data_IF_784166006174
#
_entry.id   IF_784166006174
#
_cell.length_a   1.000
_cell.length_b   1.000
_cell.length_c   1.000
_cell.angle_alpha   90.00
_cell.angle_beta   90.00
_cell.angle_gamma   90.00
#
_symmetry.space_group_name_H-M   'P 1'
#
loop_
_entity.id
_entity.type
_entity.pdbx_description
1 polymer ?
#
# COMPACT_ATOMS: atom_id res chain seq x y z
N UNK A 1 -8.92 73.48 56.56
CA UNK A 1 -9.68 75.09 56.09
C UNK A 1 -10.26 74.95 54.77
N UNK A 2 -11.58 75.01 54.67
CA UNK A 2 -12.92 75.53 54.17
C UNK A 2 -12.41 76.18 52.75
N UNK A 3 -13.23 75.78 51.71
CA UNK A 3 -14.44 75.58 51.29
C UNK A 3 -14.81 75.06 49.47
N UNK A 4 -15.83 75.72 49.05
CA UNK A 4 -16.14 74.12 48.03
C UNK A 4 -16.28 74.34 46.63
N UNK A 5 -16.63 73.78 45.87
CA UNK A 5 -16.95 73.28 44.45
C UNK A 5 -17.24 74.77 43.21
N UNK A 6 -17.12 74.44 42.13
CA UNK A 6 -18.69 74.54 41.70
C UNK A 6 -18.59 73.13 40.62
N UNK A 7 -20.10 72.68 40.57
CA UNK A 7 -20.29 71.49 39.52
C UNK A 7 -20.57 72.48 37.93
N UNK A 8 -20.51 71.48 36.75
CA UNK A 8 -20.67 71.67 35.47
C UNK A 8 -20.92 70.31 34.81
N UNK A 9 -22.46 70.29 34.63
CA UNK A 9 -23.21 69.34 33.49
C UNK A 9 -22.69 68.27 32.75
N UNK A 10 -23.86 67.59 32.93
CA UNK A 10 -24.06 66.57 32.09
C UNK A 10 -23.50 66.31 30.55
N UNK A 11 -23.34 65.24 29.88
CA UNK A 11 -23.65 64.89 28.35
C UNK A 11 -23.97 63.32 28.23
N UNK A 12 -25.08 62.48 27.94
CA UNK A 12 -25.32 61.43 28.22
C UNK A 12 -24.51 60.70 26.93
N UNK A 13 -23.88 59.73 27.28
CA UNK A 13 -22.92 59.07 25.80
C UNK A 13 -23.93 57.15 25.81
N UNK A 14 -24.50 57.15 25.58
CA UNK A 14 -24.59 55.76 25.17
C UNK A 14 -24.23 54.50 25.46
N UNK A 15 -25.25 53.84 26.07
CA UNK A 15 -25.06 52.16 25.95
C UNK A 15 -24.97 51.48 25.05
N UNK A 16 -23.81 50.86 24.94
CA UNK A 16 -23.36 50.11 23.82
C UNK A 16 -24.07 48.77 23.72
N UNK A 17 -24.77 48.18 23.54
CA UNK A 17 -25.32 46.69 23.52
C UNK A 17 -24.26 45.83 22.67
N UNK A 18 -23.35 45.41 23.30
CA UNK A 18 -22.36 44.48 23.05
C UNK A 18 -23.45 43.06 22.43
N UNK A 19 -24.01 42.83 20.75
CA UNK A 19 -24.52 41.81 20.45
C UNK A 19 -23.41 40.82 20.11
N UNK A 20 -23.26 39.74 21.08
CA UNK A 20 -22.50 38.92 20.79
C UNK A 20 -23.14 37.95 19.70
N UNK A 21 -22.51 38.01 18.73
CA UNK A 21 -23.02 37.10 17.47
C UNK A 21 -22.34 36.12 17.65
N UNK A 22 -22.94 35.02 17.97
CA UNK A 22 -21.99 33.43 17.98
C UNK A 22 -22.29 32.81 16.88
N UNK A 23 -21.14 33.24 16.30
CA UNK A 23 -20.59 32.48 14.83
C UNK A 23 -20.59 31.40 15.10
N UNK A 24 -21.52 30.07 15.34
CA UNK A 24 -21.52 28.73 15.29
C UNK A 24 -20.56 28.27 13.83
N UNK A 25 -19.39 28.00 14.33
CA UNK A 25 -18.35 27.46 13.13
C UNK A 25 -19.06 25.93 12.68
N UNK A 26 -20.32 26.17 11.65
CA UNK A 26 -20.78 25.03 11.03
C UNK A 26 -19.30 24.56 10.11
N UNK A 27 -17.92 23.90 10.53
CA UNK A 27 -17.05 23.29 9.93
C UNK A 27 -17.70 21.99 8.48
N UNK A 28 -17.89 23.14 7.79
CA UNK A 28 -18.71 22.38 6.44
C UNK A 28 -17.70 21.17 6.05
N UNK A 29 -17.88 19.53 6.05
CA UNK A 29 -17.34 18.85 5.23
C UNK A 29 -18.14 18.42 4.06
N UNK A 30 -17.74 19.71 3.54
CA UNK A 30 -18.37 20.18 2.17
C UNK A 30 -18.20 19.42 1.15
N UNK A 31 -17.26 17.99 1.19
CA UNK A 31 -16.99 16.63 0.48
C UNK A 31 -16.94 15.56 1.00
N UNK A 32 -17.78 15.20 1.96
CA UNK A 32 -17.94 13.79 2.57
C UNK A 32 -18.99 13.18 1.76
N UNK A 33 -18.38 12.09 1.10
CA UNK A 33 -19.22 11.41 0.29
C UNK A 33 -19.39 9.68 1.20
N UNK A 34 -20.83 9.67 0.92
CA UNK A 34 -20.79 8.16 1.46
C UNK A 34 -20.99 7.09 0.44
N UNK A 35 -20.62 5.86 0.69
CA UNK A 35 -20.80 4.87 0.04
C UNK A 35 -21.16 3.50 0.84
N UNK A 36 -22.74 2.86 0.64
CA UNK A 36 -23.21 2.01 1.39
C UNK A 36 -23.28 2.62 2.98
N UNK A 37 -22.68 1.88 3.85
CA UNK A 37 -22.41 2.34 4.99
C UNK A 37 -21.13 3.19 5.97
N UNK A 38 -20.15 3.30 4.86
CA UNK A 38 -19.22 4.24 5.03
C UNK A 38 -18.64 5.72 5.16
N UNK A 39 -18.44 6.59 5.78
CA UNK A 39 -18.84 8.01 5.30
C UNK A 39 -17.17 8.54 4.60
N UNK A 40 -16.24 8.74 3.51
CA UNK A 40 -15.31 8.77 3.10
C UNK A 40 -15.04 10.55 3.13
N UNK A 41 -14.05 11.15 3.31
CA UNK A 41 -13.15 12.41 3.04
C UNK A 41 -12.30 12.24 1.66
N UNK A 42 -12.16 13.30 0.85
CA UNK A 42 -11.28 13.35 0.01
C UNK A 42 -10.02 13.52 0.47
N UNK A 43 -9.13 12.76 0.03
CA UNK A 43 -7.43 12.36 -0.03
C UNK A 43 -6.70 12.49 -0.88
N UNK A 44 -5.71 12.74 -0.99
CA UNK A 44 -4.84 12.76 -2.36
C UNK A 44 -4.04 11.22 -1.97
N UNK A 45 -4.03 10.25 -3.03
CA UNK A 45 -3.03 8.79 -3.01
C UNK A 45 -1.14 9.12 -3.53
N UNK A 46 -0.20 9.11 -3.30
CA UNK A 46 0.72 8.97 -3.26
C UNK A 46 1.67 8.06 -3.16
N UNK A 47 2.58 7.63 -3.89
CA UNK A 47 3.68 6.25 -3.43
C UNK A 47 4.90 6.75 -2.62
N UNK A 48 5.27 5.58 -1.97
CA UNK A 48 6.66 6.06 -0.58
C UNK A 48 7.43 6.98 -1.87
N UNK A 49 7.65 6.36 -3.29
CA UNK A 49 8.69 6.65 -3.99
C UNK A 49 7.93 7.37 -5.54
N UNK A 50 8.37 8.27 -5.59
CA UNK A 50 7.73 8.60 -7.15
C UNK A 50 7.31 10.14 -7.05
N UNK A 51 6.69 10.68 -7.91
CA UNK A 51 5.44 11.76 -7.94
C UNK A 51 3.80 12.02 -8.91
N UNK A 52 3.71 10.86 -8.80
CA UNK A 52 2.67 10.46 -9.20
C UNK A 52 1.82 10.29 -7.88
N UNK A 53 0.63 10.95 -8.42
CA UNK A 53 -0.94 10.90 -7.19
C UNK A 53 -1.95 10.59 -8.26
N UNK A 54 -2.62 10.43 -7.38
CA UNK A 54 -4.51 9.99 -7.50
C UNK A 54 -5.43 10.65 -6.15
N UNK A 55 -6.64 11.49 -6.91
CA UNK A 55 -7.12 12.07 -6.31
C UNK A 55 -8.23 10.92 -5.61
N UNK A 56 -8.63 10.78 -4.23
CA UNK A 56 -9.49 9.82 -4.11
C UNK A 56 -10.48 10.28 -2.66
N UNK A 57 -11.36 9.25 -2.51
CA UNK A 57 -12.27 9.25 -1.07
C UNK A 57 -11.63 8.28 -0.01
N UNK A 58 -11.21 8.85 0.83
CA UNK A 58 -10.53 7.86 1.87
C UNK A 58 -11.20 7.55 3.32
N UNK A 59 -11.28 6.43 3.80
CA UNK A 59 -11.75 6.01 5.46
C UNK A 59 -11.14 4.63 5.85
N UNK A 60 -11.53 4.49 6.95
CA UNK A 60 -11.01 3.39 7.82
C UNK A 60 -12.21 2.22 8.14
N UNK A 61 -12.70 1.17 8.42
CA UNK A 61 -13.07 0.48 8.97
C UNK A 61 -12.52 -0.78 9.61
N UNK A 62 -13.27 -0.89 11.12
CA UNK A 62 -12.87 -1.18 11.77
C UNK A 62 -13.22 -2.98 11.78
N UNK A 63 -11.84 -3.91 12.13
CA UNK A 63 -12.89 -5.18 11.58
C UNK A 63 -11.42 -6.01 13.17
N UNK A 64 -12.42 -6.74 13.71
CA UNK A 64 -11.70 -8.07 14.44
C UNK A 64 -10.63 -8.79 13.82
N UNK A 65 -9.26 -8.15 14.76
CA UNK A 65 -8.35 -9.02 14.16
C UNK A 65 -8.39 -10.41 14.45
N UNK A 66 -8.49 -11.18 15.43
CA UNK A 66 -9.14 -12.61 15.67
C UNK A 66 -10.65 -12.25 15.16
N UNK A 67 -10.65 -12.96 13.89
CA UNK A 67 -12.24 -13.26 13.87
C UNK A 67 -12.87 -14.46 14.55
N UNK A 68 -12.52 -15.08 15.26
CA UNK A 68 -13.36 -16.34 15.86
C UNK A 68 -13.21 -15.11 17.12
N UNK A 69 -12.75 -13.78 17.93
CA UNK A 69 -13.57 -12.98 18.65
C UNK A 69 -13.70 -11.80 18.77
N UNK A 70 -14.88 -11.60 17.69
CA UNK A 70 -15.43 -10.37 17.08
C UNK A 70 -15.09 -9.16 18.53
N UNK A 71 -15.56 -9.99 19.54
CA UNK A 71 -15.51 -8.40 20.79
C UNK A 71 -13.84 -8.20 21.28
N UNK A 72 -13.21 -9.09 20.26
CA UNK A 72 -11.93 -8.89 21.14
C UNK A 72 -10.80 -7.54 20.33
N UNK A 73 -9.27 -7.76 19.54
CA UNK A 73 -8.37 -6.41 19.50
C UNK A 73 -9.47 -5.97 18.26
N UNK A 74 -9.44 -5.48 17.84
CA UNK A 74 -9.97 -4.20 16.56
C UNK A 74 -8.40 -3.95 15.90
N UNK A 75 -8.95 -3.97 14.96
CA UNK A 75 -7.83 -3.49 13.87
C UNK A 75 -8.53 -2.34 12.78
N UNK A 76 -7.87 -1.39 12.30
CA UNK A 76 -8.42 -0.42 10.72
C UNK A 76 -7.98 -1.02 9.49
N UNK A 77 -9.13 -0.83 8.71
CA UNK A 77 -8.88 -1.27 7.71
C UNK A 77 -8.70 -0.06 6.50
N UNK A 78 -7.44 0.38 6.20
CA UNK A 78 -7.73 1.66 5.02
C UNK A 78 -7.75 1.21 3.86
N UNK A 79 -9.32 2.52 3.14
CA UNK A 79 -9.71 2.00 2.12
C UNK A 79 -9.73 3.43 1.19
N UNK A 80 -9.15 3.69 0.22
CA UNK A 80 -9.66 5.01 -0.57
C UNK A 80 -10.38 4.33 -1.70
N UNK A 81 -11.39 4.98 -2.01
CA UNK A 81 -11.97 4.73 -3.06
C UNK A 81 -12.16 5.53 -4.15
N UNK A 82 -12.04 5.53 -5.50
CA UNK A 82 -12.09 6.27 -6.82
C UNK A 82 -13.37 6.67 -7.49
N UNK A 83 -14.49 7.44 -6.76
CA UNK A 83 -15.64 6.76 -7.81
C UNK A 83 -15.43 7.13 -9.49
N UNK A 84 -16.77 6.72 -9.82
CA UNK A 84 -17.06 6.54 -11.65
C UNK A 84 -16.97 7.52 -12.44
N UNK A 85 -16.49 8.03 -13.22
CA UNK A 85 -17.06 9.09 -13.52
C UNK A 85 -18.45 9.42 -15.05
N UNK A 86 -18.72 8.16 -15.36
CA UNK A 86 -19.64 7.57 -15.53
C UNK A 86 -21.45 7.96 -15.56
N UNK A 87 -21.94 8.45 -16.67
CA UNK A 87 -23.34 9.10 -15.93
C UNK A 87 -24.13 7.24 -15.55
N UNK A 88 -23.73 6.17 -16.14
CA UNK A 88 -24.44 4.97 -15.92
C UNK A 88 -23.69 4.09 -14.63
N UNK A 89 -24.29 3.98 -13.40
CA UNK A 89 -23.75 3.55 -12.28
C UNK A 89 -23.84 2.28 -12.75
N UNK A 90 -22.56 1.99 -12.99
CA UNK A 90 -22.74 0.32 -12.14
C UNK A 90 -22.20 -0.13 -11.23
N UNK A 91 -22.93 -0.94 -10.93
CA UNK A 91 -23.44 -0.91 -8.97
C UNK A 91 -21.94 -2.00 -8.76
N UNK A 92 -21.64 -2.42 -9.35
CA UNK A 92 -20.08 -4.11 -9.27
C UNK A 92 -18.92 -2.88 -9.25
N UNK A 93 -18.34 -2.71 -8.32
CA UNK A 93 -16.93 -2.05 -8.40
C UNK A 93 -15.69 -3.03 -8.54
N UNK A 94 -14.51 -2.17 -8.96
CA UNK A 94 -13.70 -2.68 -9.28
C UNK A 94 -12.47 -2.63 -7.92
N UNK A 95 -12.16 -3.77 -7.42
CA UNK A 95 -10.86 -3.93 -6.15
C UNK A 95 -9.56 -4.46 -6.77
N UNK A 96 -8.75 -3.57 -7.12
CA UNK A 96 -8.01 -3.73 -7.07
C UNK A 96 -6.52 -4.29 -6.38
N UNK A 97 -6.22 -5.69 -6.72
CA UNK A 97 -5.36 -5.91 -4.94
C UNK A 97 -3.88 -6.00 -5.56
N UNK A 98 -3.31 -5.46 -4.87
CA UNK A 98 -1.24 -5.16 -4.68
C UNK A 98 -1.28 -6.70 -4.34
N UNK A 99 0.18 -6.54 -5.00
CA UNK A 99 1.10 -8.02 -4.88
C UNK A 99 2.15 -7.55 -4.14
N UNK A 100 3.30 -7.97 -4.01
CA UNK A 100 3.97 -8.76 -2.92
C UNK A 100 4.40 -9.50 -2.41
N UNK A 101 3.88 -10.54 -1.41
CA UNK A 101 2.96 -9.14 -0.06
C UNK A 101 3.28 -8.07 0.35
N UNK A 102 2.40 -7.83 1.14
CA UNK A 102 2.99 -6.31 1.06
C UNK A 102 2.89 -4.80 0.71
N UNK A 103 2.86 -5.03 -0.20
CA UNK A 103 2.46 -3.65 -1.06
C UNK A 103 0.94 -3.39 -0.90
N UNK A 104 0.92 -1.92 0.27
CA UNK A 104 -0.38 -1.15 -0.14
C UNK A 104 -1.15 -0.72 -1.49
N UNK A 105 -2.23 -1.87 -1.95
CA UNK A 105 -3.03 -1.01 -2.97
C UNK A 105 -2.96 0.50 -3.34
N UNK A 106 -3.19 1.55 -1.94
CA UNK A 106 -3.51 2.75 -2.09
C UNK A 106 -2.35 3.48 -2.15
N UNK A 107 -0.84 3.12 -2.08
CA UNK A 107 0.13 3.71 -2.48
C UNK A 107 0.55 3.03 -4.06
N UNK A 108 0.23 1.82 -4.26
CA UNK A 108 0.60 1.12 -5.46
C UNK A 108 0.22 2.02 -6.45
N UNK A 109 -1.21 2.08 -6.38
CA UNK A 109 -2.47 2.69 -7.45
C UNK A 109 -1.78 3.74 -8.18
N UNK A 110 -1.59 5.59 -7.71
CA UNK A 110 -1.16 6.22 -8.57
C UNK A 110 -0.03 5.81 -9.83
N UNK A 111 0.87 5.05 -9.80
CA UNK A 111 1.75 4.68 -10.68
C UNK A 111 0.93 3.48 -11.76
N UNK A 112 0.15 3.19 -11.45
CA UNK A 112 -0.62 1.90 -12.57
C UNK A 112 -1.91 3.00 -13.03
N UNK A 113 -2.47 3.87 -12.74
CA UNK A 113 -4.01 4.74 -12.57
C UNK A 113 -4.35 4.55 -14.03
N UNK A 114 -3.36 4.82 -15.06
CA UNK A 114 -3.51 5.16 -16.37
C UNK A 114 -4.02 3.78 -17.08
N UNK A 115 -3.68 2.54 -16.66
CA UNK A 115 -4.41 1.14 -17.02
C UNK A 115 -5.57 0.91 -16.86
N UNK A 116 -6.25 1.61 -16.01
CA UNK A 116 -7.96 1.53 -14.82
C UNK A 116 -8.76 2.62 -15.23
N UNK A 117 -7.81 3.50 -16.70
CA UNK A 117 -9.01 4.31 -16.86
C UNK A 117 -9.83 4.43 -17.69
N UNK A 118 -9.97 3.18 -18.69
CA UNK A 118 -10.97 2.97 -18.95
C UNK A 118 -12.12 2.05 -18.59
N UNK A 119 -11.56 1.86 -17.15
CA UNK A 119 -13.01 0.87 -16.03
C UNK A 119 -13.61 2.16 -15.05
N UNK A 120 -12.11 3.18 -14.42
CA UNK A 120 -13.08 4.48 -14.12
C UNK A 120 -13.92 5.82 -14.46
N UNK A 121 -14.37 5.03 -15.78
CA UNK A 121 -15.34 5.66 -16.75
C UNK A 121 -16.58 5.27 -16.36
N UNK A 122 -16.38 3.90 -15.70
CA UNK A 122 -17.95 2.77 -15.86
C UNK A 122 -17.90 2.33 -14.20
N UNK A 123 -17.07 2.15 -13.22
CA UNK A 123 -17.07 1.79 -12.20
C UNK A 123 -16.49 2.72 -10.95
N UNK A 124 -16.58 2.22 -9.83
CA UNK A 124 -16.03 2.66 -9.00
C UNK A 124 -14.50 1.59 -8.63
N UNK A 125 -13.66 2.36 -8.19
CA UNK A 125 -12.64 1.59 -8.06
C UNK A 125 -12.08 1.99 -6.49
N UNK A 126 -12.29 0.47 -5.83
CA UNK A 126 -11.81 0.39 -4.49
C UNK A 126 -10.69 0.06 -4.30
N UNK A 127 -9.74 0.67 -3.10
CA UNK A 127 -8.20 -0.06 -2.90
C UNK A 127 -8.17 -0.13 -1.87
N UNK A 128 -7.82 -1.30 -0.86
CA UNK A 128 -7.91 -1.53 0.38
C UNK A 128 -6.79 -1.88 0.50
N UNK A 129 -5.86 -1.55 1.72
CA UNK A 129 -4.32 -2.05 2.10
C UNK A 129 -4.90 -3.22 2.80
N UNK A 130 -4.48 -4.39 2.48
CA UNK A 130 -4.44 -6.09 3.45
C UNK A 130 -3.89 -5.50 4.79
N UNK A 131 -4.82 -6.06 5.53
CA UNK A 131 -4.49 -6.19 7.20
C UNK A 131 -2.90 -6.06 7.32
N UNK A 132 -2.30 -5.76 7.84
CA UNK A 132 -0.75 -5.92 7.81
C UNK A 132 0.11 -4.77 7.05
N UNK A 133 -0.35 -4.25 6.37
CA UNK A 133 0.02 -3.53 5.12
C UNK A 133 -0.24 -2.31 4.91
N UNK A 134 0.80 -1.41 4.59
CA UNK A 134 0.20 0.24 4.32
C UNK A 134 -0.24 0.79 5.08
N UNK A 135 -1.57 1.38 5.18
CA UNK A 135 -1.97 1.81 6.70
C UNK A 135 -3.08 0.94 7.07
N UNK A 136 -3.07 -0.38 6.71
CA UNK A 136 -4.18 -1.15 7.61
C UNK A 136 -3.11 -1.87 8.87
N UNK A 137 -2.87 -1.57 9.83
CA UNK A 137 -2.44 -1.87 11.02
C UNK A 137 -0.90 -2.66 10.52
N UNK A 138 -0.17 -1.75 10.15
CA UNK A 138 1.08 -2.66 9.75
C UNK A 138 1.83 -3.69 10.13
N UNK A 139 2.36 -4.42 9.90
CA UNK A 139 3.31 -4.78 10.34
C UNK A 139 4.54 -4.61 10.28
N UNK A 140 5.30 -3.71 10.89
CA UNK A 140 6.64 -2.94 10.81
C UNK A 140 7.45 -3.61 11.70
N UNK A 141 8.29 -3.99 10.88
CA UNK A 141 9.92 -4.92 11.78
C UNK A 141 11.04 -4.11 11.29
N UNK A 142 11.34 -2.70 12.03
CA UNK A 142 12.51 -2.11 11.58
C UNK A 142 13.32 -3.15 12.20
N UNK A 143 14.63 -3.85 11.09
CA UNK A 143 15.14 -4.69 11.50
C UNK A 143 16.78 -3.88 10.81
N UNK A 144 17.78 -3.91 11.81
CA UNK A 144 19.29 -3.34 11.59
C UNK A 144 19.49 -4.37 9.61
N UNK A 145 19.84 -3.23 8.88
CA UNK A 145 20.43 -3.46 7.30
C UNK A 145 21.32 -4.98 7.10
N UNK A 146 22.33 -4.37 8.17
CA UNK A 146 23.61 -5.34 8.60
C UNK A 146 23.36 -7.04 8.65
N UNK A 147 21.89 -6.85 9.10
CA UNK A 147 21.45 -8.72 9.80
C UNK A 147 20.61 -8.92 8.14
N UNK A 148 20.26 -7.90 7.20
CA UNK A 148 19.15 -8.49 6.32
C UNK A 148 20.06 -8.95 4.83
N UNK A 149 21.70 -8.44 4.89
CA UNK A 149 22.34 -9.04 3.98
C UNK A 149 23.18 -9.98 4.26
N UNK A 150 22.21 -11.23 4.12
CA UNK A 150 22.88 -12.67 4.40
C UNK A 150 24.19 -12.84 3.70
N UNK A 151 24.91 -13.70 4.31
CA UNK A 151 26.05 -14.05 3.92
C UNK A 151 26.13 -14.88 3.02
N UNK A 152 26.62 -14.82 1.69
CA UNK A 152 26.24 -15.87 0.64
C UNK A 152 27.17 -17.13 1.06
N UNK A 153 27.74 -16.87 1.88
CA UNK A 153 29.02 -18.39 1.67
C UNK A 153 28.40 -19.01 3.01
N UNK A 154 27.48 -18.74 4.38
CA UNK A 154 27.31 -18.99 5.09
C UNK A 154 26.07 -20.39 4.76
N UNK A 155 26.60 -21.74 5.62
CA UNK A 155 26.10 -22.87 5.59
C UNK A 155 24.60 -22.48 5.85
N UNK A 156 23.51 -23.73 5.47
CA UNK A 156 22.06 -23.45 5.39
C UNK A 156 21.49 -23.83 7.22
N UNK A 157 22.54 -24.58 7.56
CA UNK A 157 21.91 -23.85 9.37
C UNK A 157 22.61 -22.23 10.02
N UNK A 158 23.24 -21.95 9.39
CA UNK A 158 23.91 -20.55 10.05
C UNK A 158 22.75 -19.51 9.20
N UNK A 159 22.04 -20.28 7.66
CA UNK A 159 21.27 -18.96 7.46
C UNK A 159 19.62 -19.03 8.25
N UNK A 160 19.62 -20.53 8.54
CA UNK A 160 18.49 -21.04 9.50
C UNK A 160 18.60 -20.37 11.05
N UNK A 161 19.67 -20.26 11.68
CA UNK A 161 19.85 -19.39 12.76
C UNK A 161 19.65 -17.94 12.79
N UNK A 162 19.88 -17.20 11.72
CA UNK A 162 19.88 -15.99 10.69
C UNK A 162 18.86 -15.81 11.06
N UNK A 163 17.97 -16.58 9.93
CA UNK A 163 16.28 -15.99 9.86
C UNK A 163 15.16 -16.14 11.22
N UNK A 164 15.90 -17.42 12.14
CA UNK A 164 15.20 -17.56 12.96
C UNK A 164 15.74 -16.18 14.51
N UNK A 165 16.70 -15.84 14.46
CA UNK A 165 17.32 -14.71 15.29
C UNK A 165 15.93 -13.26 14.45
N UNK A 166 16.39 -13.43 13.49
CA UNK A 166 15.54 -11.95 12.38
C UNK A 166 13.90 -12.45 13.27
N UNK A 167 13.63 -13.34 13.04
CA UNK A 167 11.77 -13.79 12.79
C UNK A 167 11.77 -13.32 14.05
N UNK A 168 12.57 -13.70 15.55
CA UNK A 168 11.91 -13.48 16.81
C UNK A 168 12.24 -11.91 17.86
N UNK A 169 13.06 -11.36 16.71
CA UNK A 169 12.98 -9.84 17.07
C UNK A 169 11.93 -9.19 16.35
N UNK A 170 11.57 -9.58 15.38
CA UNK A 170 10.77 -8.52 14.57
C UNK A 170 9.53 -9.12 15.25
N UNK A 171 9.22 -10.47 15.63
CA UNK A 171 8.02 -10.44 16.75
C UNK A 171 7.46 -10.14 17.90
N UNK A 172 9.03 -9.75 18.39
CA UNK A 172 9.25 -8.84 20.09
C UNK A 172 8.35 -7.47 19.64
N UNK A 173 8.41 -6.96 18.58
CA UNK A 173 8.52 -5.32 17.77
C UNK A 173 7.10 -5.58 17.47
N UNK A 174 6.33 -6.85 17.47
CA UNK A 174 5.04 -6.56 17.02
C UNK A 174 4.01 -6.25 18.07
N UNK A 175 3.91 -5.76 18.77
CA UNK A 175 3.57 -6.49 20.42
C UNK A 175 2.16 -5.87 20.43
N UNK A 176 1.94 -5.42 19.74
CA UNK A 176 0.20 -4.90 18.98
C UNK A 176 -0.72 -5.59 18.34
N UNK A 177 0.00 -6.59 17.44
CA UNK A 177 -0.25 -7.38 16.43
C UNK A 177 -0.06 -8.71 16.99
N UNK A 178 -1.05 -9.44 16.16
CA UNK A 178 -1.09 -10.87 16.60
C UNK A 178 -0.95 -12.03 14.87
N UNK A 179 0.35 -11.81 14.70
CA UNK A 179 0.72 -12.20 13.37
C UNK A 179 -0.02 -13.75 12.70
N UNK A 180 -0.61 -14.75 13.52
CA UNK A 180 -1.44 -15.46 13.30
C UNK A 180 -2.33 -15.42 12.53
N UNK A 181 -3.03 -13.96 12.61
CA UNK A 181 -4.12 -13.53 12.04
C UNK A 181 -3.92 -12.44 10.80
N UNK A 182 -2.80 -12.51 10.55
CA UNK A 182 -2.63 -11.70 8.84
C UNK A 182 -2.27 -12.40 7.86
N UNK A 183 -3.40 -13.77 7.50
CA UNK A 183 -2.88 -14.62 6.47
C UNK A 183 -3.95 -14.09 4.82
N UNK A 184 -3.75 -14.96 4.30
CA UNK A 184 -4.59 -14.58 2.76
C UNK A 184 -5.79 -14.87 2.91
N UNK A 185 -6.38 -15.99 4.13
CA UNK A 185 -7.48 -16.13 4.71
C UNK A 185 -8.40 -14.83 4.96
N UNK A 186 -7.94 -14.34 5.82
CA UNK A 186 -8.13 -13.24 6.88
C UNK A 186 -8.44 -11.97 6.36
N UNK A 187 -7.05 -11.57 4.93
CA UNK A 187 -7.45 -10.54 3.91
C UNK A 187 -8.53 -10.49 2.97
N UNK A 188 -9.07 -12.02 2.86
CA UNK A 188 -10.35 -11.92 1.79
C UNK A 188 -11.51 -12.05 2.51
N UNK A 189 -11.17 -12.37 3.67
CA UNK A 189 -12.37 -11.21 4.33
C UNK A 189 -12.80 -10.51 4.77
N UNK A 190 -12.01 -9.62 4.88
CA UNK A 190 -11.86 -8.10 4.98
C UNK A 190 -12.19 -7.64 3.73
N UNK A 191 -12.05 -7.93 2.73
CA UNK A 191 -12.58 -7.52 1.63
C UNK A 191 -13.64 -8.39 0.92
N UNK A 192 -14.14 -9.30 1.89
CA UNK A 192 -15.64 -9.43 1.35
C UNK A 192 -16.22 -8.84 2.51
N UNK A 193 -16.14 -8.25 3.50
CA UNK A 193 -16.49 -7.39 4.97
C UNK A 193 -16.93 -5.95 4.11
N UNK A 194 -15.71 -5.44 3.29
CA UNK A 194 -15.52 -4.04 2.78
C UNK A 194 -16.85 -3.93 1.23
N UNK A 195 -16.61 -5.38 0.76
CA UNK A 195 -17.67 -4.92 -0.12
C UNK A 195 -19.03 -5.22 0.33
N UNK A 196 -19.47 -6.00 1.34
CA UNK A 196 -20.95 -5.60 2.37
C UNK A 196 -20.85 -4.11 3.15
N UNK A 197 -20.27 -3.67 3.37
CA UNK A 197 -20.21 -2.24 4.14
C UNK A 197 -20.43 -1.20 2.97
N UNK A 198 -19.56 -1.13 1.63
CA UNK A 198 -19.86 -0.41 0.60
C UNK A 198 -21.05 -0.75 -0.07
N UNK A 199 -21.87 -1.43 0.13
CA UNK A 199 -23.28 -2.23 -0.32
C UNK A 199 -23.32 -3.02 -1.99
N UNK A 200 -22.14 -3.48 -2.04
CA UNK A 200 -21.79 -4.41 -3.21
C UNK A 200 -22.49 -5.83 -3.55
N UNK A 201 -22.84 -5.70 -4.48
CA UNK A 201 -23.58 -7.25 -4.30
C UNK A 201 -22.88 -8.33 -5.06
N UNK A 202 -22.35 -7.87 -5.90
CA UNK A 202 -20.95 -8.26 -6.49
C UNK A 202 -19.27 -7.66 -6.73
N UNK A 203 -18.35 -7.90 -6.95
CA UNK A 203 -17.37 -6.88 -7.61
C UNK A 203 -16.36 -7.90 -8.12
N UNK A 204 -15.86 -6.90 -9.13
CA UNK A 204 -14.93 -7.13 -10.01
C UNK A 204 -13.61 -7.76 -9.57
N UNK A 205 -12.58 -8.47 -9.78
CA UNK A 205 -11.31 -8.44 -8.61
C UNK A 205 -9.99 -7.92 -10.03
N UNK A 206 -8.67 -7.28 -9.67
CA UNK A 206 -8.00 -6.97 -10.40
C UNK A 206 -6.33 -7.30 -9.72
N UNK A 207 -6.21 -8.72 -10.20
CA UNK A 207 -5.30 -9.09 -8.86
C UNK A 207 -3.75 -9.08 -9.53
N UNK A 208 -2.81 -8.42 -8.89
CA UNK A 208 -1.19 -8.13 -9.08
C UNK A 208 -0.18 -8.94 -9.15
N UNK A 209 0.36 -9.36 -9.03
CA UNK A 209 1.25 -10.66 -8.64
C UNK A 209 0.65 -11.51 -7.38
N UNK A 210 0.87 -11.10 -6.39
CA UNK A 210 0.63 -12.03 -4.99
C UNK A 210 -0.75 -11.62 -5.06
N UNK A 211 -1.47 -9.97 -5.46
CA UNK A 211 -3.11 -10.06 -5.40
C UNK A 211 -3.61 -10.48 -6.39
N UNK A 212 -3.31 -11.97 -7.56
CA UNK A 212 -3.87 -12.77 -8.15
C UNK A 212 -4.47 -13.63 -7.48
N UNK A 213 -3.33 -14.23 -6.10
CA UNK A 213 -3.62 -15.38 -5.22
C UNK A 213 -4.80 -15.33 -4.43
N UNK A 214 -4.96 -13.37 -3.86
CA UNK A 214 -5.72 -13.19 -3.08
C UNK A 214 -7.38 -13.43 -3.92
N UNK A 215 -7.36 -12.98 -5.39
CA UNK A 215 -8.34 -13.16 -6.40
C UNK A 215 -8.90 -14.38 -6.77
N UNK A 216 -7.88 -15.08 -6.54
CA UNK A 216 -8.27 -16.70 -6.62
C UNK A 216 -9.04 -17.21 -5.52
N UNK A 217 -8.51 -16.84 -4.60
CA UNK A 217 -8.50 -17.48 -3.06
C UNK A 217 -10.61 -16.55 -2.88
N UNK A 218 -10.27 -15.53 -3.43
CA UNK A 218 -11.36 -14.85 -2.75
C UNK A 218 -12.69 -15.52 -4.27
N UNK A 219 -12.31 -15.23 -5.30
CA UNK A 219 -13.28 -15.96 -6.09
C UNK A 219 -13.74 -17.52 -5.63
N UNK A 220 -12.81 -18.52 -5.03
CA UNK A 220 -13.16 -19.18 -4.79
C UNK A 220 -14.13 -19.85 -3.43
N UNK A 221 -13.93 -18.61 -2.66
CA UNK A 221 -14.32 -18.36 -1.71
C UNK A 221 -15.74 -18.06 -1.15
N UNK A 222 -15.86 -16.94 -2.17
CA UNK A 222 -17.19 -16.08 -2.17
C UNK A 222 -17.54 -16.11 -3.52
N UNK A 223 -17.90 -17.04 -4.48
CA UNK A 223 -18.39 -17.36 -5.71
C UNK A 223 -19.42 -16.44 -6.36
N UNK A 224 -20.16 -16.30 -5.22
CA UNK A 224 -21.82 -15.49 -5.60
C UNK A 224 -21.19 -13.82 -5.37
N UNK A 225 -20.54 -13.51 -4.84
CA UNK A 225 -19.77 -11.74 -4.91
C UNK A 225 -18.90 -11.86 -5.26
N UNK A 226 -18.49 -12.60 -6.57
CA UNK A 226 -17.58 -12.45 -8.09
C UNK A 226 -18.60 -12.37 -8.63
N UNK A 227 -18.07 -10.81 -9.73
CA UNK A 227 -18.58 -10.81 -10.88
C UNK A 227 -17.66 -10.93 -12.16
N UNK A 228 -16.57 -10.70 -11.99
CA UNK A 228 -15.20 -11.00 -12.87
C UNK A 228 -13.71 -11.12 -12.26
N UNK A 229 -13.41 -11.79 -12.63
CA UNK A 229 -11.56 -11.51 -12.21
C UNK A 229 -10.50 -11.79 -13.42
N UNK A 230 -9.75 -10.75 -13.02
CA UNK A 230 -8.34 -10.05 -14.05
C UNK A 230 -7.15 -10.44 -13.40
N UNK A 231 -6.30 -11.87 -13.91
CA UNK A 231 -5.14 -12.33 -12.74
C UNK A 231 -3.74 -11.47 -13.98
N UNK A 232 -3.03 -10.48 -13.39
CA UNK A 232 -1.70 -10.13 -14.16
C UNK A 232 -0.26 -10.60 -13.37
N UNK A 233 -0.05 -11.02 -14.21
CA UNK A 233 1.11 -11.95 -13.20
C UNK A 233 0.76 -13.23 -12.56
N UNK A 234 0.18 -14.35 -12.64
CA UNK A 234 -0.57 -15.35 -12.25
C UNK A 234 0.53 -15.69 -11.03
N UNK A 235 0.18 -15.89 -9.84
CA UNK A 235 0.81 -16.83 -9.10
C UNK A 235 -0.46 -17.72 -8.78
N UNK A 236 -0.12 -19.21 -8.82
CA UNK A 236 -0.49 -20.43 -8.76
C UNK A 236 -0.69 -20.49 -6.94
N UNK A 237 -1.52 -21.29 -6.80
CA UNK A 237 -1.91 -21.57 -4.90
C UNK A 237 -0.79 -22.54 -4.06
N UNK A 238 -0.35 -23.29 -5.13
CA UNK A 238 0.76 -24.27 -5.08
C UNK A 238 2.11 -24.34 -5.36
N UNK A 239 2.20 -22.50 -5.79
CA UNK A 239 3.61 -22.08 -5.68
C UNK A 239 3.97 -21.83 -4.19
N UNK A 240 5.12 -21.93 -3.19
CA UNK A 240 6.23 -21.21 -2.22
C UNK A 240 6.91 -20.61 -3.39
N UNK A 241 5.75 -19.47 -2.88
CA UNK A 241 6.53 -17.90 -2.85
C UNK A 241 8.12 -17.75 -2.52
N UNK A 242 8.95 -17.30 -3.26
CA UNK A 242 10.34 -16.90 -3.26
C UNK A 242 10.73 -17.83 -3.92
N UNK A 243 10.71 -19.47 -3.71
CA UNK A 243 11.79 -20.88 -4.05
C UNK A 243 11.93 -20.37 -5.75
N UNK A 244 11.49 -20.02 -6.42
CA UNK A 244 11.78 -20.39 -8.10
C UNK A 244 12.29 -19.28 -8.28
N UNK A 245 12.61 -17.71 -7.66
CA UNK A 245 12.50 -16.02 -8.45
C UNK A 245 14.40 -16.64 -8.85
N UNK A 246 15.27 -16.92 -7.94
CA UNK A 246 16.56 -17.04 -8.47
C UNK A 246 16.67 -17.79 -10.23
N UNK A 247 15.78 -19.02 -10.44
CA UNK A 247 16.02 -19.88 -11.40
C UNK A 247 15.37 -18.76 -12.17
N UNK A 248 13.95 -18.20 -12.03
CA UNK A 248 13.41 -17.39 -13.05
C UNK A 248 14.18 -16.26 -13.42
N UNK A 249 15.00 -15.35 -12.51
CA UNK A 249 16.22 -14.44 -13.20
C UNK A 249 16.94 -15.34 -13.76
N UNK A 250 17.41 -15.98 -13.13
CA UNK A 250 18.86 -16.67 -14.53
C UNK A 250 18.06 -17.23 -15.73
N UNK A 251 16.80 -17.87 -15.76
CA UNK A 251 16.59 -18.20 -17.09
C UNK A 251 15.70 -16.34 -18.16
N UNK A 252 15.28 -15.80 -17.28
CA UNK A 252 15.36 -14.51 -18.02
C UNK A 252 15.94 -13.80 -18.46
N UNK A 253 17.67 -13.47 -17.56
CA UNK A 253 18.88 -13.26 -18.25
C UNK A 253 19.37 -13.51 -18.91
N UNK A 254 19.54 -15.17 -19.08
CA UNK A 254 20.05 -16.09 -20.25
C UNK A 254 18.99 -15.48 -21.95
N UNK A 255 18.09 -15.61 -21.72
CA UNK A 255 17.14 -15.00 -22.37
C UNK A 255 17.57 -13.51 -22.82
N UNK A 256 17.52 -12.95 -22.49
CA UNK A 256 17.89 -11.52 -22.22
C UNK A 256 19.61 -11.34 -22.81
N UNK A 257 20.23 -12.12 -22.52
CA UNK A 257 22.02 -11.81 -22.89
C UNK A 257 22.02 -12.46 -24.38
N UNK A 258 20.88 -13.77 -24.74
CA UNK A 258 21.12 -14.47 -25.80
C UNK A 258 20.34 -13.27 -26.82
N UNK A 259 19.71 -12.55 -26.78
CA UNK A 259 18.91 -11.42 -27.51
C UNK A 259 20.31 -10.61 -27.60
N UNK A 260 20.89 -9.88 -26.97
CA UNK A 260 22.07 -8.86 -27.23
C UNK A 260 23.14 -9.59 -27.99
N UNK A 261 23.19 -10.76 -27.95
CA UNK A 261 24.41 -11.75 -29.17
C UNK A 261 23.90 -12.05 -30.67
N UNK A 262 22.67 -11.89 -30.46
CA UNK A 262 21.73 -12.11 -32.21
C UNK A 262 21.04 -10.42 -32.69
N UNK A 263 21.76 -9.97 -31.75
CA UNK A 263 21.84 -8.18 -32.40
C UNK A 263 22.85 -7.89 -32.68
N UNK A 264 22.88 -7.30 -33.88
CA UNK A 264 24.48 -6.82 -34.23
C UNK A 264 24.95 -5.95 -33.52
N UNK A 265 24.42 -4.60 -33.36
CA UNK A 265 24.20 -3.73 -32.45
C UNK A 265 24.71 -3.24 -31.21
N UNK A 266 24.12 -4.88 -30.47
CA UNK A 266 24.15 -4.80 -28.89
C UNK A 266 25.25 -5.77 -28.98
N UNK A 267 26.06 -6.99 -30.23
CA UNK A 267 27.17 -7.47 -29.83
C UNK A 267 28.25 -7.27 -30.37
N UNK A 268 27.92 -6.06 -31.21
CA UNK A 268 29.17 -5.01 -31.58
C UNK A 268 29.84 -4.56 -30.65
N UNK A 269 28.79 -4.20 -29.43
CA UNK A 269 28.91 -3.11 -28.71
C UNK A 269 29.33 -3.94 -27.08
N UNK A 270 29.22 -5.03 -26.87
CA UNK A 270 28.94 -5.73 -25.96
C UNK A 270 29.56 -6.98 -25.51
N UNK A 271 29.65 -7.79 -26.72
CA UNK A 271 30.65 -8.42 -27.13
C UNK A 271 29.98 -9.73 -26.90
N UNK A 272 30.41 -10.81 -26.11
CA UNK A 272 29.79 -12.04 -25.12
C UNK A 272 29.29 -11.64 -23.94
N UNK A 273 27.68 -10.83 -23.22
CA UNK A 273 27.51 -10.33 -21.94
C UNK A 273 27.50 -11.08 -21.33
N UNK A 274 27.25 -12.01 -21.44
CA UNK A 274 26.96 -13.64 -20.26
C UNK A 274 29.04 -13.93 -19.45
N UNK A 275 29.42 -13.58 -20.20
CA UNK A 275 31.12 -14.00 -19.85
C UNK A 275 31.61 -12.69 -19.09
N UNK A 276 31.57 -11.10 -19.66
CA UNK A 276 31.54 -10.22 -18.83
C UNK A 276 31.26 -10.51 -17.82
N UNK A 277 29.92 -10.14 -17.69
CA UNK A 277 29.31 -10.10 -16.05
C UNK A 277 29.35 -11.55 -15.22
N UNK A 278 30.15 -12.39 -15.71
CA UNK A 278 30.94 -13.60 -14.95
C UNK A 278 32.16 -12.91 -14.42
N UNK A 279 32.66 -12.30 -15.61
CA UNK A 279 34.22 -11.86 -15.19
C UNK A 279 33.72 -10.71 -14.07
N UNK A 280 33.07 -9.47 -14.07
CA UNK A 280 32.92 -8.49 -13.21
C UNK A 280 32.51 -9.13 -12.00
N UNK A 281 31.83 -10.25 -12.24
CA UNK A 281 31.28 -10.93 -10.16
C UNK A 281 32.52 -11.35 -9.96
N UNK A 282 33.36 -11.76 -10.12
CA UNK A 282 34.66 -12.71 -9.93
C UNK A 282 35.53 -11.72 -9.46
N UNK A 283 35.56 -10.30 -10.44
CA UNK A 283 36.50 -9.14 -10.08
C UNK A 283 36.56 -8.66 -8.66
N UNK A 284 34.83 -8.32 -8.58
CA UNK A 284 34.04 -8.02 -7.40
C UNK A 284 34.37 -8.91 -5.82
N UNK A 285 34.28 -10.24 -6.05
CA UNK A 285 34.31 -10.56 -5.01
C UNK A 285 35.70 -10.75 -4.62
N UNK A 286 36.79 -10.47 -5.18
CA UNK A 286 38.35 -10.54 -5.16
C UNK A 286 38.40 -9.22 -4.71
N UNK A 287 38.04 -7.69 -5.31
CA UNK A 287 38.29 -6.52 -4.83
C UNK A 287 37.09 -5.71 -5.09
N UNK A 288 36.25 -5.83 -4.29
CA UNK A 288 35.23 -4.91 -3.79
C UNK A 288 35.29 -3.47 -4.41
N UNK A 289 35.09 -2.92 -4.92
CA UNK A 289 34.63 -1.40 -5.41
C UNK A 289 33.86 -0.63 -4.56
N UNK A 290 34.38 0.34 -4.02
CA UNK A 290 33.65 1.50 -3.33
C UNK A 290 32.51 2.00 -4.25
N UNK A 291 31.68 2.46 -4.15
CA UNK A 291 30.90 3.36 -5.03
C UNK A 291 30.11 4.27 -4.43
N UNK A 292 29.89 5.40 -5.02
CA UNK A 292 28.90 6.27 -4.26
C UNK A 292 28.14 6.37 -5.30
N UNK A 293 26.81 6.44 -4.79
CA UNK A 293 24.88 6.17 -5.03
C UNK A 293 24.32 7.17 -4.37
N UNK A 294 23.21 7.59 -5.23
CA UNK A 294 22.66 8.48 -4.64
C UNK A 294 20.90 7.48 -4.42
N UNK A 295 20.72 7.06 -3.21
CA UNK A 295 19.94 5.99 -3.27
C UNK A 295 18.04 6.64 -3.97
N UNK A 296 17.48 5.97 -4.36
CA UNK A 296 16.59 6.24 -5.38
C UNK A 296 15.35 6.75 -4.56
N UNK A 297 15.23 6.16 -3.28
CA UNK A 297 13.78 6.33 -2.49
C UNK A 297 14.29 7.80 -1.68
N UNK A 298 15.20 8.12 -0.84
CA UNK A 298 15.26 8.70 -0.37
C UNK A 298 16.31 10.27 -0.98
N UNK A 299 16.89 10.36 -1.60
CA UNK A 299 17.92 10.48 -2.39
C UNK A 299 18.87 11.43 -1.30
N UNK A 300 19.36 10.27 -0.53
CA UNK A 300 20.62 10.68 0.37
C UNK A 300 22.08 9.60 -0.35
N UNK A 301 23.09 10.27 -0.48
CA UNK A 301 24.25 9.98 -1.03
C UNK A 301 24.53 8.79 0.12
N UNK A 302 25.31 7.74 -0.15
CA UNK A 302 25.21 6.10 -0.08
C UNK A 302 26.44 5.75 -0.52
N UNK A 303 27.37 4.73 0.13
CA UNK A 303 29.01 4.20 -0.14
C UNK A 303 28.57 2.97 -0.06
N UNK A 304 29.20 2.10 -0.65
CA UNK A 304 29.41 0.81 -0.16
C UNK A 304 30.21 -0.30 -0.67
#
# INVERSE_FOLDING_TARGET
>A
MKLPLPAFCRHPLTRWVAIAIAIAAASSSANARTLGTLDFEPCTLAPPVGVATTEAQCTTMSVPENRAEPQGRQIELAIAWIPGEGREEHPDPVFMLAGGPGQSARDSFPQIQSAFRQVGRLRDIILLDQRGTGASHPLTCELDEEDEDGNAEASDAEQIDVAVKLTRECLSKLADSDPRFYTTTDAIADIDAVREAIGAAQVNLVGISYGTRVAQQFAHRYPASTRSVVLDSPVPNELILGQDHAKNLESALDQQLARCVSDKICSERFGNPREKLAELVAKLREAPIATTWRDPQTGVEESG
#
